data_IF_748123216598
#
_entry.id   IF_748123216598
#
_cell.length_a   1.000
_cell.length_b   1.000
_cell.length_c   1.000
_cell.angle_alpha   90.00
_cell.angle_beta   90.00
_cell.angle_gamma   90.00
#
_symmetry.space_group_name_H-M   'P 1'
#
loop_
_entity.id
_entity.type
_entity.pdbx_description
1 polymer ?
#
# COMPACT_ATOMS: atom_id res chain seq x y z
N UNK A 1 -17.21 0.91 7.91
CA UNK A 1 -16.02 1.33 8.78
C UNK A 1 -15.71 0.40 9.65
N UNK A 2 -14.15 0.00 9.96
CA UNK A 2 -13.74 -0.42 11.13
C UNK A 2 -12.60 0.14 11.78
N UNK A 3 -11.77 0.09 12.87
CA UNK A 3 -10.84 0.24 13.05
C UNK A 3 -9.92 -1.10 14.19
N UNK A 4 -8.65 -1.51 13.59
CA UNK A 4 -7.99 -2.41 14.12
C UNK A 4 -6.62 -1.53 14.90
N UNK A 5 -6.64 -1.66 16.35
CA UNK A 5 -5.12 -1.38 16.92
C UNK A 5 -4.08 -1.82 16.59
N UNK A 6 -2.64 -1.57 16.47
CA UNK A 6 -1.96 -1.88 16.16
C UNK A 6 -1.47 -2.59 17.70
N UNK A 7 -0.62 -3.79 17.05
CA UNK A 7 0.41 -4.35 17.96
C UNK A 7 1.24 -3.88 18.40
N UNK A 8 1.75 -2.25 17.52
CA UNK A 8 2.92 -1.56 18.30
C UNK A 8 2.62 -0.13 17.18
N UNK A 9 2.58 0.82 17.61
CA UNK A 9 2.58 2.50 17.05
C UNK A 9 3.50 2.11 15.79
N UNK A 10 2.68 2.60 14.40
CA UNK A 10 3.69 3.04 13.46
C UNK A 10 4.21 4.52 13.25
N UNK A 11 5.63 4.77 13.26
CA UNK A 11 5.67 5.89 13.09
C UNK A 11 6.61 6.07 11.67
N UNK A 12 5.97 7.48 11.59
CA UNK A 12 5.92 8.44 9.91
C UNK A 12 6.97 9.43 10.16
N UNK A 13 7.38 10.10 9.21
CA UNK A 13 7.62 11.42 9.58
C UNK A 13 6.91 12.40 9.66
N UNK A 14 5.60 12.20 9.23
CA UNK A 14 4.14 12.69 9.76
C UNK A 14 3.39 12.81 11.16
N UNK A 15 4.02 11.89 11.78
CA UNK A 15 3.74 11.73 13.00
C UNK A 15 3.43 10.04 13.38
N UNK A 16 2.45 9.82 14.70
CA UNK A 16 2.78 8.27 14.87
C UNK A 16 0.95 7.58 14.54
N UNK A 17 0.82 6.76 14.17
CA UNK A 17 -0.57 6.05 14.27
C UNK A 17 -0.35 4.70 15.18
N UNK A 18 -1.79 4.63 16.01
CA UNK A 18 -2.00 3.91 16.41
C UNK A 18 -3.05 2.63 16.57
N UNK A 19 -3.85 2.96 15.51
CA UNK A 19 -5.07 2.37 15.06
C UNK A 19 -4.82 2.02 13.19
N UNK A 20 -5.24 1.06 12.78
CA UNK A 20 -5.60 1.37 11.36
C UNK A 20 -7.07 1.27 11.22
N UNK A 21 -7.33 2.56 10.26
CA UNK A 21 -8.77 2.56 9.83
C UNK A 21 -9.37 1.65 8.87
N UNK A 22 -10.35 1.30 8.49
CA UNK A 22 -10.70 0.70 7.56
C UNK A 22 -12.21 0.87 6.89
N UNK A 23 -12.24 0.58 5.79
CA UNK A 23 -13.57 0.20 5.04
C UNK A 23 -13.89 -1.16 4.45
N UNK A 24 -14.26 -1.61 4.82
CA UNK A 24 -14.99 -2.99 4.11
C UNK A 24 -15.89 -2.91 3.29
N UNK A 25 -15.88 -2.77 2.02
CA UNK A 25 -16.71 -2.96 0.55
C UNK A 25 -17.48 -4.26 0.36
N UNK A 26 -18.70 -4.48 0.24
CA UNK A 26 -18.97 -5.76 -0.22
C UNK A 26 -20.35 -5.40 -1.42
N UNK A 27 -19.91 -5.65 -2.61
CA UNK A 27 -20.81 -5.71 -3.36
C UNK A 27 -21.61 -7.37 -3.66
N UNK A 28 -22.52 -7.51 -3.69
CA UNK A 28 -23.59 -8.63 -3.87
C UNK A 28 -24.06 -8.50 -5.46
N UNK A 29 -23.81 -9.94 -5.73
CA UNK A 29 -24.88 -9.98 -6.90
C UNK A 29 -26.45 -10.90 -6.74
N UNK A 30 -26.68 -11.03 -7.76
CA UNK A 30 -28.30 -11.53 -7.74
C UNK A 30 -27.58 -12.97 -8.24
N UNK A 31 -27.16 -13.50 -8.30
CA UNK A 31 -26.59 -14.87 -8.36
C UNK A 31 -26.02 -15.41 -6.93
N UNK A 32 -26.27 -14.52 -5.90
CA UNK A 32 -25.74 -14.47 -4.51
C UNK A 32 -24.34 -14.56 -3.72
N UNK A 33 -23.80 -14.40 -5.17
CA UNK A 33 -21.71 -13.74 -4.97
C UNK A 33 -21.74 -12.91 -4.29
N UNK A 34 -20.75 -12.93 -3.02
CA UNK A 34 -20.72 -11.48 -2.28
C UNK A 34 -18.90 -11.41 -2.61
N UNK A 35 -18.79 -10.36 -3.76
CA UNK A 35 -16.81 -9.66 -3.73
C UNK A 35 -16.82 -8.76 -2.39
N UNK A 36 -15.80 -8.59 -2.02
CA UNK A 36 -15.57 -8.08 -1.13
C UNK A 36 -14.10 -7.39 -1.44
N UNK A 37 -13.92 -6.26 -0.99
CA UNK A 37 -12.46 -5.45 -0.60
C UNK A 37 -12.51 -4.80 0.60
N UNK A 38 -11.18 -4.50 0.88
CA UNK A 38 -10.67 -3.83 2.05
C UNK A 38 -10.42 -2.90 1.73
N UNK A 39 -10.36 -1.33 2.17
CA UNK A 39 -9.52 -0.39 1.68
C UNK A 39 -8.83 0.68 3.18
N UNK A 40 -8.08 0.90 3.40
CA UNK A 40 -7.40 1.82 4.61
C UNK A 40 -7.72 3.26 3.93
N UNK A 41 -8.36 4.40 4.67
CA UNK A 41 -8.63 5.32 4.22
C UNK A 41 -6.97 6.20 4.62
N UNK A 42 -6.04 6.74 3.49
CA UNK A 42 -5.11 7.73 3.97
C UNK A 42 -5.41 9.33 3.47
N UNK A 43 -5.96 10.29 4.68
CA UNK A 43 -6.22 11.28 4.44
C UNK A 43 -5.04 12.01 3.86
N UNK A 44 -3.61 11.68 4.42
CA UNK A 44 -3.18 12.71 4.52
C UNK A 44 -1.94 12.66 3.18
N UNK A 45 -2.33 10.95 2.58
CA UNK A 45 -1.67 10.26 1.39
C UNK A 45 -2.68 11.09 0.42
N UNK A 46 -3.78 10.13 0.32
CA UNK A 46 -4.99 9.94 -1.03
C UNK A 46 -5.78 10.42 -0.68
N UNK A 47 -6.27 11.99 0.53
CA UNK A 47 -6.81 12.74 0.82
C UNK A 47 -8.35 12.18 1.19
N UNK A 48 -8.71 11.06 1.36
CA UNK A 48 -9.95 10.51 1.98
C UNK A 48 -10.24 9.82 3.25
N UNK A 49 -11.11 9.83 3.69
CA UNK A 49 -11.47 9.43 5.60
C UNK A 49 -12.24 8.49 5.18
N UNK A 50 -12.66 7.79 6.75
CA UNK A 50 -13.50 6.58 6.29
C UNK A 50 -14.95 7.43 5.99
N UNK A 51 -15.43 8.00 6.80
CA UNK A 51 -16.92 9.06 6.19
C UNK A 51 -16.86 9.01 4.56
N UNK A 52 -15.62 10.16 3.82
CA UNK A 52 -15.78 9.97 2.67
C UNK A 52 -15.74 9.32 1.74
N UNK A 53 -14.96 7.91 1.91
CA UNK A 53 -15.07 6.93 1.06
C UNK A 53 -16.61 6.05 1.49
N UNK A 54 -17.03 6.16 2.33
CA UNK A 54 -18.50 5.20 2.57
C UNK A 54 -19.31 6.37 1.95
N UNK A 55 -19.67 7.66 2.03
CA UNK A 55 -20.46 8.68 1.91
C UNK A 55 -20.38 8.15 -0.16
N UNK A 56 -19.18 8.59 -0.51
CA UNK A 56 -19.19 8.84 -1.99
C UNK A 56 -19.52 7.31 -2.41
N UNK A 57 -19.41 6.54 -1.48
CA UNK A 57 -19.84 4.86 -2.17
C UNK A 57 -21.30 4.89 -2.06
N UNK A 58 -21.98 4.90 -0.88
CA UNK A 58 -23.51 4.94 -0.53
C UNK A 58 -24.81 5.95 -1.23
N UNK A 59 -23.92 7.47 -1.66
CA UNK A 59 -25.11 8.07 -1.91
C UNK A 59 -24.59 8.63 -3.74
N UNK A 60 -23.40 8.01 -4.33
CA UNK A 60 -22.57 8.10 -5.52
C UNK A 60 -22.81 6.82 -6.56
N UNK A 61 -22.18 6.08 -5.88
CA UNK A 61 -21.17 4.83 -6.68
C UNK A 61 -22.72 3.91 -6.96
N UNK A 62 -22.99 3.62 -5.35
CA UNK A 62 -24.27 2.22 -5.66
C UNK A 62 -25.07 2.81 -6.12
N UNK A 63 -26.04 3.57 -6.24
CA UNK A 63 -27.47 4.15 -7.07
C UNK A 63 -27.14 4.23 -8.33
N UNK A 64 -26.01 4.34 -9.20
CA UNK A 64 -25.61 4.35 -10.06
C UNK A 64 -24.80 2.65 -10.43
N UNK A 65 -23.97 2.41 -10.40
CA UNK A 65 -23.91 0.78 -10.17
C UNK A 65 -24.82 -0.49 -10.13
N UNK A 66 -25.90 -0.13 -9.06
CA UNK A 66 -26.74 -1.24 -9.01
C UNK A 66 -27.50 -1.25 -10.57
N UNK A 67 -27.49 -2.94 -10.39
CA UNK A 67 -28.38 -3.37 -11.92
C UNK A 67 -27.44 -3.28 -12.86
N UNK A 68 -25.84 -3.01 -12.95
CA UNK A 68 -25.29 -3.06 -13.74
C UNK A 68 -24.42 -4.27 -13.86
N UNK A 69 -24.14 -5.37 -15.18
CA UNK A 69 -23.74 -6.46 -15.43
C UNK A 69 -21.97 -6.44 -14.77
N UNK A 70 -21.74 -7.03 -13.59
CA UNK A 70 -20.49 -7.19 -13.05
C UNK A 70 -19.57 -7.30 -14.19
N UNK A 71 -19.46 -7.82 -15.46
CA UNK A 71 -18.51 -8.40 -16.39
C UNK A 71 -18.24 -6.81 -17.78
N UNK A 72 -19.79 -5.75 -17.07
CA UNK A 72 -19.54 -4.71 -18.01
C UNK A 72 -18.26 -3.81 -16.99
N UNK A 73 -16.68 -3.94 -16.70
CA UNK A 73 -15.88 -3.46 -16.21
C UNK A 73 -15.65 -1.97 -16.95
N UNK A 74 -15.67 -1.51 -17.90
CA UNK A 74 -15.47 -0.23 -18.63
C UNK A 74 -16.95 0.78 -18.56
N UNK A 75 -17.72 0.17 -18.39
CA UNK A 75 -19.02 1.22 -17.84
C UNK A 75 -19.17 1.39 -17.06
N UNK A 76 -18.72 0.62 -15.60
CA UNK A 76 -18.62 0.58 -14.44
C UNK A 76 -17.65 1.99 -13.94
N UNK A 77 -16.69 1.86 -15.13
CA UNK A 77 -15.55 2.86 -14.32
C UNK A 77 -15.59 4.10 -15.07
N UNK A 78 -16.33 4.05 -16.22
CA UNK A 78 -16.96 5.41 -16.85
C UNK A 78 -17.81 6.20 -15.50
N UNK A 79 -18.47 5.08 -15.11
CA UNK A 79 -19.33 6.20 -13.62
C UNK A 79 -18.98 6.27 -12.96
N UNK A 80 -17.78 5.79 -12.35
CA UNK A 80 -17.04 6.43 -11.30
C UNK A 80 -16.16 7.06 -11.23
N UNK A 81 -15.89 7.59 -12.32
CA UNK A 81 -14.63 8.60 -13.60
C UNK A 81 -15.47 9.99 -13.10
N UNK A 82 -16.51 10.11 -13.04
CA UNK A 82 -17.87 10.92 -12.92
C UNK A 82 -17.32 12.01 -11.75
N UNK A 83 -16.73 11.35 -10.82
CA UNK A 83 -16.15 11.89 -9.51
C UNK A 83 -14.42 12.01 -9.95
N UNK A 84 -14.43 13.75 -9.56
CA UNK A 84 -12.73 13.83 -9.59
C UNK A 84 -11.76 13.12 -9.12
N UNK A 85 -11.97 12.83 -7.68
CA UNK A 85 -11.20 11.90 -6.74
C UNK A 85 -11.40 10.92 -6.35
N UNK A 86 -11.70 10.14 -5.24
CA UNK A 86 -11.91 8.91 -4.31
C UNK A 86 -11.75 7.92 -5.01
N UNK A 87 -9.93 8.17 -5.13
CA UNK A 87 -9.26 7.09 -6.00
C UNK A 87 -9.45 5.96 -4.92
N UNK A 88 -9.39 6.20 -3.82
CA UNK A 88 -9.43 4.41 -2.47
C UNK A 88 -11.05 4.00 -2.89
N UNK A 89 -11.88 4.95 -2.98
CA UNK A 89 -13.33 4.46 -2.84
C UNK A 89 -13.10 3.56 -4.29
N UNK A 90 -13.18 4.38 -5.29
CA UNK A 90 -13.06 3.36 -6.77
C UNK A 90 -12.28 1.98 -6.69
N UNK A 91 -11.33 2.03 -5.86
CA UNK A 91 -9.99 1.18 -6.07
C UNK A 91 -11.17 0.19 -5.26
N UNK A 92 -11.62 0.35 -4.21
CA UNK A 92 -12.31 -0.35 -3.60
C UNK A 92 -13.57 -1.48 -3.92
N UNK A 93 -14.35 -0.58 -4.26
CA UNK A 93 -15.10 -1.09 -5.50
C UNK A 93 -15.16 -1.95 -6.68
N UNK A 94 -14.05 -1.51 -7.55
CA UNK A 94 -13.04 -2.07 -8.17
C UNK A 94 -12.75 -3.46 -7.62
N UNK A 95 -11.95 -3.37 -7.30
CA UNK A 95 -11.29 -4.68 -6.60
C UNK A 95 -12.55 -5.59 -5.58
N UNK A 96 -13.82 -5.34 -5.43
CA UNK A 96 -14.70 -6.33 -4.76
C UNK A 96 -15.58 -6.64 -6.33
N UNK A 97 -15.44 -6.04 -7.10
CA UNK A 97 -16.48 -6.39 -8.05
C UNK A 97 -15.54 -7.42 -9.14
N UNK A 98 -13.85 -6.98 -9.01
CA UNK A 98 -13.19 -8.34 -9.41
C UNK A 98 -12.97 -10.31 -8.62
N UNK A 99 -12.83 -9.45 -6.81
CA UNK A 99 -13.64 -10.84 -6.68
C UNK A 99 -14.84 -11.36 -6.67
N UNK A 100 -15.86 -10.63 -6.73
CA UNK A 100 -17.09 -10.59 -7.48
C UNK A 100 -17.08 -12.43 -8.55
N UNK A 101 -16.60 -11.64 -9.61
CA UNK A 101 -16.38 -12.34 -10.76
C UNK A 101 -15.46 -13.22 -11.05
N UNK A 102 -14.33 -13.60 -10.05
CA UNK A 102 -13.37 -14.39 -9.52
C UNK A 102 -13.96 -15.28 -8.81
N UNK A 103 -15.11 -15.66 -8.17
CA UNK A 103 -15.94 -16.26 -7.74
C UNK A 103 -17.15 -17.18 -8.41
N UNK A 104 -17.63 -15.90 -9.23
CA UNK A 104 -18.69 -16.70 -10.23
C UNK A 104 -18.04 -17.27 -11.22
N UNK A 105 -17.04 -17.34 -11.59
CA UNK A 105 -16.08 -18.23 -12.75
C UNK A 105 -15.11 -19.27 -11.92
N UNK A 106 -15.41 -19.08 -11.07
CA UNK A 106 -13.94 -20.25 -10.57
C UNK A 106 -12.97 -20.28 -10.51
N UNK A 107 -12.55 -18.70 -11.12
CA UNK A 107 -11.33 -18.71 -11.39
C UNK A 107 -10.32 -17.27 -10.21
N UNK A 108 -8.66 -17.85 -10.51
CA UNK A 108 -8.29 -16.83 -9.45
C UNK A 108 -8.23 -15.04 -10.00
N UNK A 109 -8.54 -14.21 -9.60
CA UNK A 109 -8.41 -12.77 -9.94
C UNK A 109 -7.14 -12.98 -10.93
N UNK A 110 -5.82 -13.27 -10.37
CA UNK A 110 -4.43 -12.91 -10.83
C UNK A 110 -4.47 -13.52 -12.50
N UNK A 111 -5.56 -15.00 -12.95
CA UNK A 111 -5.58 -15.41 -14.33
C UNK A 111 -6.30 -14.86 -14.87
N UNK A 112 -7.40 -14.13 -14.55
CA UNK A 112 -8.25 -13.16 -15.39
C UNK A 112 -7.70 -11.87 -15.98
N UNK A 113 -6.50 -11.42 -14.85
CA UNK A 113 -5.94 -10.35 -15.06
C UNK A 113 -4.19 -10.65 -16.65
N UNK A 114 -4.03 -11.78 -16.57
CA UNK A 114 -3.32 -12.20 -18.09
C UNK A 114 -2.64 -13.32 -17.07
N UNK A 115 -2.43 -13.63 -15.74
CA UNK A 115 -1.32 -14.97 -15.38
C UNK A 115 0.32 -14.49 -15.35
N UNK A 116 0.47 -13.42 -15.34
CA UNK A 116 1.81 -13.19 -15.99
C UNK A 116 2.75 -13.57 -14.77
N UNK A 117 2.63 -14.33 -13.56
CA UNK A 117 3.27 -14.51 -12.42
C UNK A 117 2.67 -15.44 -11.77
N UNK A 118 2.66 -16.44 -11.08
CA UNK A 118 2.60 -17.30 -10.01
C UNK A 118 3.39 -17.24 -8.37
N UNK A 119 4.79 -16.32 -8.81
CA UNK A 119 5.47 -15.54 -7.72
C UNK A 119 5.76 -14.33 -7.91
N UNK A 120 6.38 -13.90 -6.89
CA UNK A 120 7.07 -12.14 -6.81
C UNK A 120 7.56 -11.85 -5.66
N UNK A 121 8.31 -11.25 -6.10
CA UNK A 121 9.49 -10.83 -5.15
C UNK A 121 9.30 -9.91 -4.19
N UNK A 122 9.56 -9.98 -2.93
CA UNK A 122 8.93 -9.17 -1.86
C UNK A 122 10.07 -8.29 -1.33
N UNK A 123 9.79 -6.77 -0.38
CA UNK A 123 10.62 -6.41 -0.18
C UNK A 123 10.91 -6.34 1.66
N UNK A 124 11.37 -6.16 2.74
CA UNK A 124 10.59 -5.94 3.89
C UNK A 124 11.31 -4.56 4.28
N UNK A 125 10.45 -3.92 4.98
CA UNK A 125 10.48 -2.49 5.70
C UNK A 125 11.61 -2.86 6.23
N UNK A 126 12.15 -1.76 6.83
CA UNK A 126 12.71 -1.05 8.00
C UNK A 126 12.44 0.27 8.38
N UNK A 127 11.68 0.03 9.78
CA UNK A 127 11.65 1.13 10.45
C UNK A 127 12.40 2.34 11.12
N UNK A 128 11.91 3.18 11.54
CA UNK A 128 12.80 4.32 12.26
C UNK A 128 13.39 3.66 13.42
N UNK A 129 14.85 2.53 13.71
CA UNK A 129 15.42 2.34 14.52
C UNK A 129 17.10 2.74 14.11
N UNK A 130 18.03 2.70 15.79
CA UNK A 130 19.07 2.68 15.42
C UNK A 130 19.39 1.57 14.18
N UNK A 131 20.84 2.29 13.44
CA UNK A 131 21.29 1.78 11.92
C UNK A 131 21.55 0.15 12.26
N UNK A 132 22.64 -0.42 13.22
CA UNK A 132 23.05 -1.40 13.98
C UNK A 132 21.47 -2.38 13.87
N UNK A 133 20.45 -2.23 14.60
CA UNK A 133 19.25 -2.87 14.97
C UNK A 133 19.06 -2.89 13.40
N UNK A 134 18.82 -2.14 12.45
CA UNK A 134 18.22 -2.37 11.09
C UNK A 134 19.23 -3.86 10.36
N UNK A 135 20.39 -3.52 10.02
CA UNK A 135 21.17 -4.55 9.50
C UNK A 135 20.71 -5.81 10.24
N UNK A 136 20.46 -5.72 12.21
CA UNK A 136 20.54 -6.79 12.45
C UNK A 136 19.13 -7.58 12.02
N UNK A 137 17.99 -6.82 11.86
CA UNK A 137 16.63 -7.67 11.79
C UNK A 137 16.93 -7.85 9.81
N UNK A 138 17.51 -6.82 9.05
CA UNK A 138 17.25 -7.66 7.71
C UNK A 138 18.36 -8.72 7.59
N UNK A 139 19.43 -8.70 7.90
CA UNK A 139 20.12 -10.38 8.42
C UNK A 139 19.25 -11.23 8.31
N UNK A 140 18.51 -10.99 9.69
CA UNK A 140 17.55 -11.99 10.17
C UNK A 140 16.28 -12.61 9.00
N UNK A 141 15.66 -11.33 8.58
CA UNK A 141 14.81 -11.38 7.43
C UNK A 141 15.66 -12.34 6.18
N UNK A 142 16.65 -11.88 5.50
CA UNK A 142 17.49 -12.46 4.61
C UNK A 142 17.52 -14.25 4.69
N UNK A 143 18.70 -14.38 6.15
CA UNK A 143 18.49 -15.52 6.77
C UNK A 143 17.30 -16.92 6.43
N UNK A 144 16.14 -16.23 7.51
CA UNK A 144 15.06 -16.80 7.78
C UNK A 144 14.04 -16.95 6.54
N UNK A 145 14.07 -15.87 5.39
CA UNK A 145 13.20 -15.83 4.47
C UNK A 145 13.63 -15.58 3.33
N UNK A 146 14.52 -15.76 2.99
CA UNK A 146 15.67 -15.52 1.62
C UNK A 146 15.58 -13.76 0.93
N UNK A 147 14.97 -12.62 1.71
CA UNK A 147 15.16 -11.64 1.26
C UNK A 147 15.88 -10.56 1.17
N UNK A 148 16.43 -10.17 -0.31
CA UNK A 148 17.56 -9.55 -0.71
C UNK A 148 17.18 -8.19 -1.07
N UNK A 149 15.81 -7.68 -0.57
CA UNK A 149 15.66 -6.41 -0.97
C UNK A 149 14.59 -5.73 0.45
N UNK A 150 15.39 -4.38 0.95
CA UNK A 150 14.61 -4.20 1.73
C UNK A 150 14.82 -2.60 1.57
N UNK A 151 13.40 -1.93 1.91
CA UNK A 151 13.20 -0.41 2.01
C UNK A 151 13.37 0.14 3.45
N UNK A 152 14.73 1.18 3.31
CA UNK A 152 14.32 2.02 4.11
C UNK A 152 13.97 2.73 4.33
N UNK A 153 13.03 3.02 5.98
CA UNK A 153 12.18 4.12 5.96
C UNK A 153 13.40 5.37 6.36
N UNK A 154 12.92 6.64 5.54
CA UNK A 154 13.91 7.83 6.17
C UNK A 154 13.06 9.03 5.91
N UNK A 155 13.68 10.18 6.18
CA UNK A 155 13.12 11.41 6.05
C UNK A 155 12.95 11.93 7.87
N UNK A 156 14.39 11.25 8.27
CA UNK A 156 14.79 12.10 10.01
C UNK A 156 15.53 12.59 10.07
N UNK A 157 15.97 13.87 10.71
CA UNK A 157 16.50 15.14 10.93
C UNK A 157 17.45 14.42 12.45
N UNK A 158 18.79 15.01 12.33
CA UNK A 158 19.40 15.72 10.57
C UNK A 158 19.46 14.53 9.33
N UNK A 159 19.50 14.43 8.94
CA UNK A 159 19.39 13.35 7.58
C UNK A 159 20.88 12.69 7.40
N UNK A 160 21.67 13.15 8.55
CA UNK A 160 23.05 12.20 8.34
C UNK A 160 22.28 10.71 9.27
N UNK A 161 21.27 10.51 9.51
CA UNK A 161 21.05 9.69 10.28
C UNK A 161 20.65 8.10 9.19
N UNK A 162 19.91 9.10 8.20
CA UNK A 162 19.52 8.30 7.06
C UNK A 162 20.64 7.55 6.09
N UNK A 163 21.57 8.35 5.95
CA UNK A 163 22.62 8.15 5.23
C UNK A 163 23.72 7.35 6.40
N UNK A 164 23.36 7.26 7.81
CA UNK A 164 24.26 6.34 8.28
C UNK A 164 23.68 4.81 8.42
N UNK A 165 22.28 5.07 8.54
CA UNK A 165 21.57 3.63 7.64
C UNK A 165 21.66 2.81 6.90
N UNK A 166 21.61 3.65 5.92
CA UNK A 166 21.73 3.44 4.31
C UNK A 166 23.21 2.95 4.46
N UNK A 167 24.38 3.57 4.86
CA UNK A 167 25.43 2.80 4.64
C UNK A 167 26.00 1.56 5.51
N UNK A 168 25.55 1.23 6.79
CA UNK A 168 25.28 0.34 7.69
C UNK A 168 24.93 -0.83 6.89
N UNK A 169 23.52 -0.61 6.43
CA UNK A 169 22.84 -1.91 5.40
C UNK A 169 23.97 -2.45 4.28
N UNK A 170 24.41 -1.43 3.73
CA UNK A 170 25.10 -1.28 2.41
C UNK A 170 26.19 -2.39 2.48
N UNK A 171 26.85 -1.86 3.62
CA UNK A 171 28.09 -2.44 4.26
C UNK A 171 28.23 -3.97 4.59
N UNK A 172 26.85 -4.38 5.42
CA UNK A 172 26.52 -5.61 6.21
C UNK A 172 26.02 -6.06 5.28
N UNK A 173 24.89 -5.84 4.26
CA UNK A 173 24.63 -6.61 3.56
C UNK A 173 25.19 -6.68 2.30
N UNK A 174 26.23 -6.26 1.99
CA UNK A 174 26.94 -6.31 0.74
C UNK A 174 26.29 -5.47 -0.48
N UNK A 175 27.11 -6.00 -1.78
CA UNK A 175 26.49 -5.24 -2.89
C UNK A 175 25.00 -6.09 -3.97
N UNK A 176 24.80 -6.82 -3.37
CA UNK A 176 23.96 -8.03 -3.65
C UNK A 176 22.60 -7.66 -3.30
N UNK A 177 22.21 -6.99 -2.20
CA UNK A 177 21.08 -6.85 -1.50
C UNK A 177 20.82 -5.23 -2.00
N UNK A 178 19.40 -5.17 -2.42
CA UNK A 178 18.70 -3.86 -3.10
C UNK A 178 18.02 -3.09 -1.45
N UNK A 179 18.61 -2.30 -1.94
CA UNK A 179 17.79 -1.18 -1.04
C UNK A 179 17.09 -0.03 -1.62
N UNK A 180 16.26 0.22 -1.30
CA UNK A 180 15.95 1.16 -1.42
C UNK A 180 15.29 2.34 -0.25
N UNK A 181 15.31 3.57 -0.65
CA UNK A 181 15.13 4.70 0.62
C UNK A 181 13.37 5.39 0.28
N UNK A 182 12.61 5.95 1.48
CA UNK A 182 11.20 6.09 1.05
C UNK A 182 11.40 7.18 2.16
N UNK A 183 11.68 8.32 2.08
CA UNK A 183 11.43 9.73 2.81
C UNK A 183 9.93 9.98 3.24
N UNK A 184 9.02 9.56 2.79
CA UNK A 184 7.48 9.86 2.51
C UNK A 184 6.92 10.79 2.46
N UNK A 185 7.88 12.30 1.28
CA UNK A 185 8.02 13.78 1.84
C UNK A 185 8.89 14.42 3.02
N UNK A 186 9.42 13.19 3.92
CA UNK A 186 9.92 13.67 4.96
C UNK A 186 11.57 15.03 4.95
N UNK A 187 12.17 15.04 3.20
CA UNK A 187 12.80 15.33 2.88
C UNK A 187 12.64 16.64 1.76
N UNK A 188 13.05 17.96 2.31
CA UNK A 188 13.04 18.78 0.83
C UNK A 188 13.48 18.66 -0.29
N UNK A 189 14.12 19.03 -1.13
CA UNK A 189 14.62 18.91 -2.31
C UNK A 189 16.06 19.07 -2.13
N UNK A 190 16.41 19.84 -1.19
CA UNK A 190 17.66 20.23 -1.07
C UNK A 190 18.32 19.04 -0.28
N UNK A 191 17.84 18.62 0.70
CA UNK A 191 18.14 17.35 1.84
C UNK A 191 17.97 15.68 0.93
N UNK A 192 16.80 15.84 -0.26
CA UNK A 192 16.97 14.42 -0.90
C UNK A 192 18.23 14.22 -1.69
N UNK A 193 18.74 15.80 -2.64
CA UNK A 193 20.00 15.92 -3.62
C UNK A 193 21.32 15.94 -2.37
N UNK A 194 21.31 15.93 -1.61
CA UNK A 194 22.62 15.95 -0.58
C UNK A 194 22.61 14.19 -0.07
N UNK A 195 21.04 13.64 0.47
CA UNK A 195 21.63 12.13 0.72
C UNK A 195 21.89 11.33 -0.69
N UNK A 196 21.59 11.35 -2.11
CA UNK A 196 21.43 10.52 -2.94
C UNK A 196 22.91 10.90 -2.98
N UNK A 197 23.53 12.14 -3.35
CA UNK A 197 24.89 12.19 -3.43
C UNK A 197 25.55 11.82 -2.47
N UNK A 198 25.14 11.48 -1.28
CA UNK A 198 26.29 11.10 0.04
C UNK A 198 25.69 9.23 0.20
N UNK A 199 25.33 8.86 -0.75
CA UNK A 199 24.43 7.27 -0.65
C UNK A 199 24.58 6.61 -2.41
N UNK A 200 25.54 7.63 -2.83
CA UNK A 200 25.40 7.21 -4.36
C UNK A 200 26.13 6.10 -4.53
N UNK A 201 27.45 5.71 -3.72
CA UNK A 201 28.90 4.54 -3.99
C UNK A 201 27.84 2.97 -3.83
#
# INVERSE_FOLDING_TARGET
PYSIPYVHPLHFASGSVTEADHVLVRVHTDEGIVGTADTPPRPYTYGETQKSIVAVIEDIFSPQLSGLDAFARERMQTVMDRTFHNQTAKGAVDIAVWDAIGQLLGQPVSTLLGGYTDHMSVSHMLGFKPAEQLLEIALEFRETYGITTFKLKTGRHPVSLDVEAARVLREGLGPEARIYMDANRGWSANEASEVLRLTAD
#
